data_IF_397072419021
#
_entry.id   IF_397072419021
#
_cell.length_a   1.000
_cell.length_b   1.000
_cell.length_c   1.000
_cell.angle_alpha   90.00
_cell.angle_beta   90.00
_cell.angle_gamma   90.00
#
_symmetry.space_group_name_H-M   'P 1'
#
loop_
_entity.id
_entity.type
_entity.pdbx_description
1 polymer ?
#
# COMPACT_ATOMS: atom_id res chain seq x y z
N UNK A 1 22.23 -26.76 -6.90
CA UNK A 1 21.66 -25.40 -7.12
C UNK A 1 20.30 -25.75 -7.43
N UNK A 2 19.42 -24.91 -6.91
CA UNK A 2 17.66 -25.19 -7.19
C UNK A 2 17.58 -24.91 -8.07
N UNK A 3 16.33 -26.14 -8.79
CA UNK A 3 15.69 -25.73 -10.47
C UNK A 3 14.99 -24.14 -10.11
N UNK A 4 14.55 -23.80 -9.02
CA UNK A 4 13.82 -22.68 -8.74
C UNK A 4 14.49 -21.69 -9.05
N UNK A 5 15.71 -21.46 -9.06
CA UNK A 5 16.97 -19.87 -9.07
C UNK A 5 17.00 -19.94 -10.43
N UNK A 6 16.79 -20.32 -11.60
CA UNK A 6 16.77 -19.60 -13.10
C UNK A 6 15.68 -19.26 -13.41
N UNK A 7 14.38 -19.82 -12.96
CA UNK A 7 13.10 -19.62 -13.31
C UNK A 7 12.72 -18.20 -12.52
N UNK A 8 13.03 -17.80 -11.34
CA UNK A 8 12.98 -16.28 -10.56
C UNK A 8 14.17 -15.35 -11.14
N UNK A 9 15.25 -15.81 -11.56
CA UNK A 9 15.86 -14.69 -12.29
C UNK A 9 15.01 -14.45 -13.40
N UNK A 10 14.65 -15.35 -14.39
CA UNK A 10 13.85 -15.37 -15.81
C UNK A 10 12.65 -14.10 -15.19
N UNK A 11 11.80 -14.49 -14.16
CA UNK A 11 10.72 -13.36 -13.72
C UNK A 11 10.85 -12.54 -13.17
N UNK A 12 11.99 -12.48 -12.72
CA UNK A 12 12.61 -10.82 -12.17
C UNK A 12 13.33 -9.69 -13.20
N UNK A 13 13.98 -10.24 -13.92
CA UNK A 13 14.85 -9.73 -15.32
C UNK A 13 13.77 -8.68 -16.43
N UNK A 14 12.40 -8.75 -16.09
CA UNK A 14 11.86 -7.67 -16.91
C UNK A 14 11.34 -6.49 -15.90
N UNK A 15 11.05 -6.80 -14.59
CA UNK A 15 10.50 -6.16 -13.75
C UNK A 15 11.94 -5.10 -13.50
N UNK A 16 13.16 -5.61 -12.99
CA UNK A 16 14.33 -4.55 -12.75
C UNK A 16 14.66 -3.84 -14.73
N UNK A 17 14.08 -4.57 -15.86
CA UNK A 17 14.45 -3.42 -16.98
C UNK A 17 13.73 -2.25 -16.41
N UNK A 18 12.81 -2.23 -15.72
CA UNK A 18 11.81 -1.57 -15.76
C UNK A 18 12.41 -0.30 -15.09
N UNK A 19 13.06 -0.13 -14.57
CA UNK A 19 13.99 0.51 -13.67
C UNK A 19 15.33 1.12 -13.81
N UNK A 20 15.79 0.73 -14.77
CA UNK A 20 17.28 0.68 -15.39
C UNK A 20 17.30 2.73 -15.82
N UNK A 21 16.48 3.22 -16.12
CA UNK A 21 16.37 4.91 -16.15
C UNK A 21 16.39 5.08 -15.04
N UNK A 22 16.51 4.55 -13.76
CA UNK A 22 15.86 5.55 -11.89
C UNK A 22 17.31 4.91 -11.82
N UNK A 23 18.31 3.91 -11.95
CA UNK A 23 19.27 3.52 -10.67
C UNK A 23 20.62 3.41 -11.76
N UNK A 24 21.58 4.04 -11.24
CA UNK A 24 23.08 3.49 -12.24
C UNK A 24 23.45 2.03 -12.44
N UNK A 25 23.31 1.09 -11.14
CA UNK A 25 23.45 -0.02 -12.19
C UNK A 25 22.28 -1.02 -10.67
N UNK A 26 22.35 -2.17 -11.56
CA UNK A 26 21.46 -3.05 -11.14
C UNK A 26 22.56 -4.66 -11.28
N UNK A 27 22.74 -5.31 -10.20
CA UNK A 27 23.08 -6.98 -10.42
C UNK A 27 22.38 -7.75 -9.71
N UNK A 28 22.47 -9.18 -10.39
CA UNK A 28 21.52 -10.10 -9.86
C UNK A 28 22.58 -11.38 -9.93
N UNK A 29 22.71 -11.70 -8.22
CA UNK A 29 23.42 -12.73 -8.50
C UNK A 29 22.94 -13.92 -7.53
N UNK A 30 23.33 -15.36 -8.57
CA UNK A 30 22.95 -16.40 -7.81
C UNK A 30 23.91 -17.12 -7.29
N UNK A 31 23.34 -18.40 -6.05
CA UNK A 31 24.81 -18.62 -5.21
C UNK A 31 24.08 -19.88 -4.99
N UNK A 32 24.06 -21.03 -5.26
CA UNK A 32 23.49 -22.87 -4.34
C UNK A 32 21.98 -22.48 -4.67
N UNK A 33 21.13 -21.85 -3.61
CA UNK A 33 20.03 -21.96 -3.47
C UNK A 33 19.43 -20.24 -3.23
N UNK A 34 20.18 -19.54 -3.82
CA UNK A 34 20.33 -17.78 -3.30
C UNK A 34 19.57 -17.04 -4.74
N UNK A 35 18.87 -16.28 -4.30
CA UNK A 35 18.80 -15.14 -5.54
C UNK A 35 19.23 -13.69 -4.72
N UNK A 36 19.83 -12.94 -5.45
CA UNK A 36 20.24 -11.35 -4.74
C UNK A 36 20.44 -10.42 -5.71
N UNK A 37 19.44 -9.89 -5.65
CA UNK A 37 19.01 -8.14 -6.28
C UNK A 37 20.15 -7.11 -5.50
N UNK A 38 20.90 -6.65 -6.31
CA UNK A 38 21.59 -5.66 -5.71
C UNK A 38 21.47 -4.00 -6.69
N UNK A 39 21.23 -2.79 -5.93
CA UNK A 39 21.01 -1.59 -7.12
C UNK A 39 22.04 -0.37 -6.60
N UNK A 40 22.64 -0.31 -7.36
CA UNK A 40 23.14 1.09 -6.80
C UNK A 40 22.61 2.83 -7.86
N UNK A 41 21.85 3.79 -6.84
CA UNK A 41 21.23 4.89 -7.62
C UNK A 41 22.21 5.90 -7.67
N UNK A 42 23.50 5.96 -7.16
CA UNK A 42 24.50 6.97 -8.16
C UNK A 42 25.84 6.44 -7.87
N UNK A 43 26.75 6.52 -8.38
CA UNK A 43 28.08 6.41 -8.49
C UNK A 43 29.02 6.33 -7.61
N UNK A 44 28.72 7.07 -6.54
CA UNK A 44 29.20 7.38 -5.52
C UNK A 44 28.48 6.88 -3.85
N UNK A 45 27.81 6.20 -4.20
CA UNK A 45 26.55 5.28 -3.51
C UNK A 45 27.47 4.38 -3.18
N UNK A 46 27.44 3.42 -2.23
CA UNK A 46 27.44 2.25 -2.09
C UNK A 46 26.12 0.96 -2.42
N UNK A 47 26.46 0.24 -3.21
CA UNK A 47 25.39 -0.68 -3.83
C UNK A 47 24.29 -1.59 -2.68
N UNK A 48 23.09 -1.14 -2.64
CA UNK A 48 22.24 -1.47 -1.44
C UNK A 48 21.56 -3.16 -1.92
N UNK A 49 21.06 -3.58 -1.11
CA UNK A 49 20.62 -5.15 -1.24
C UNK A 49 18.95 -4.68 -1.97
N UNK A 50 18.49 -5.04 -3.03
CA UNK A 50 17.16 -4.37 -3.28
C UNK A 50 15.98 -5.99 -2.89
N UNK A 51 16.35 -7.33 -3.28
CA UNK A 51 15.86 -8.15 -3.15
C UNK A 51 17.32 -9.63 -2.54
N UNK A 52 16.68 -10.12 -1.47
CA UNK A 52 17.32 -11.23 -1.45
C UNK A 52 15.99 -12.67 -1.11
N UNK A 53 16.57 -13.70 -1.93
CA UNK A 53 15.48 -14.96 -2.01
C UNK A 53 15.95 -16.33 -1.60
N UNK A 54 15.64 -17.33 -0.71
CA UNK A 54 16.14 -18.19 -0.29
C UNK A 54 14.82 -19.40 -0.58
N UNK A 55 15.85 -19.95 -1.29
CA UNK A 55 14.93 -21.47 -1.73
C UNK A 55 15.22 -22.45 -0.77
N UNK A 56 14.02 -23.29 -0.17
CA UNK A 56 14.75 -24.46 0.77
C UNK A 56 13.97 -25.36 -0.02
N UNK A 57 14.77 -26.36 -1.06
CA UNK A 57 14.27 -27.44 -1.50
C UNK A 57 13.25 -28.27 -0.58
N UNK A 58 13.88 -28.91 0.64
CA UNK A 58 13.65 -29.52 1.44
C UNK A 58 12.03 -29.34 2.22
N UNK A 59 12.04 -28.29 2.09
CA UNK A 59 10.70 -27.89 2.66
C UNK A 59 9.63 -27.30 2.13
N UNK A 60 10.11 -26.82 0.56
CA UNK A 60 8.79 -26.84 -0.47
C UNK A 60 8.58 -25.43 -0.12
N UNK A 61 9.93 -24.75 0.43
CA UNK A 61 9.54 -22.91 0.21
C UNK A 61 10.46 -22.37 -0.19
N UNK A 62 10.13 -20.84 -0.68
CA UNK A 62 11.06 -19.77 -0.87
C UNK A 62 10.54 -18.80 0.06
N UNK A 63 11.64 -17.93 0.97
CA UNK A 63 11.71 -17.11 1.93
C UNK A 63 12.32 -15.82 0.74
N UNK A 64 11.69 -14.94 1.18
CA UNK A 64 12.06 -13.61 1.11
C UNK A 64 12.36 -12.93 2.81
N UNK A 65 13.58 -13.21 2.80
CA UNK A 65 13.96 -12.31 4.06
C UNK A 65 14.83 -10.53 3.87
N UNK A 66 14.59 -10.06 2.86
CA UNK A 66 14.97 -8.99 2.45
C UNK A 66 13.96 -8.87 0.63
N UNK A 67 13.21 -7.22 1.22
CA UNK A 67 13.17 -6.52 0.07
C UNK A 67 12.55 -4.92 0.47
N UNK A 68 13.57 -4.48 -0.72
CA UNK A 68 13.94 -2.81 -0.21
C UNK A 68 13.93 -2.37 -1.67
N UNK A 69 13.03 -1.32 -2.04
CA UNK A 69 12.50 -1.03 -3.29
C UNK A 69 12.36 1.02 -2.76
N UNK A 70 12.34 0.91 -1.73
CA UNK A 70 12.49 2.52 -1.13
C UNK A 70 13.59 3.07 -1.67
N UNK A 71 13.58 4.63 -2.78
CA UNK A 71 14.56 5.62 -3.22
C UNK A 71 14.77 5.35 -4.51
N UNK A 72 14.14 4.23 -5.34
CA UNK A 72 13.70 4.02 -6.39
C UNK A 72 13.04 4.60 -7.78
N UNK A 73 12.03 5.07 -6.57
CA UNK A 73 10.69 6.40 -7.02
C UNK A 73 9.99 5.35 -8.47
N UNK A 74 9.99 4.38 -8.30
CA UNK A 74 8.61 3.28 -8.87
C UNK A 74 7.66 2.56 -8.11
N UNK A 75 7.08 3.21 -8.10
CA UNK A 75 5.51 2.52 -7.00
C UNK A 75 5.16 1.20 -7.73
N UNK A 76 4.83 0.43 -6.63
CA UNK A 76 4.54 -1.10 -6.92
C UNK A 76 5.66 -1.98 -6.94
N UNK A 77 6.67 -1.26 -7.19
CA UNK A 77 8.18 -1.98 -7.62
C UNK A 77 8.12 -3.50 -6.89
N UNK A 78 7.89 -3.30 -5.22
CA UNK A 78 7.90 -4.31 -4.46
C UNK A 78 6.99 -5.66 -4.42
N UNK A 79 5.91 -4.99 -4.94
CA UNK A 79 4.84 -6.13 -5.16
C UNK A 79 4.68 -6.77 -6.23
N UNK A 80 5.19 -6.19 -7.18
CA UNK A 80 5.58 -6.67 -8.94
C UNK A 80 6.96 -7.69 -8.29
N UNK A 81 7.92 -7.54 -7.40
CA UNK A 81 9.03 -8.67 -7.25
C UNK A 81 8.31 -9.47 -6.32
N UNK A 82 7.46 -9.60 -5.80
CA UNK A 82 6.86 -10.25 -4.92
C UNK A 82 5.70 -11.44 -5.15
N UNK A 83 5.47 -10.29 -6.47
CA UNK A 83 4.02 -11.17 -7.23
C UNK A 83 5.25 -12.49 -8.43
N UNK A 84 5.80 -11.55 -9.18
CA UNK A 84 7.54 -12.42 -9.54
C UNK A 84 7.67 -13.61 -9.10
N UNK A 85 8.25 -13.71 -8.16
CA UNK A 85 8.64 -14.83 -7.00
C UNK A 85 7.58 -16.22 -6.45
N UNK A 86 6.04 -15.44 -6.29
CA UNK A 86 4.91 -16.10 -6.19
C UNK A 86 4.45 -16.89 -7.13
N UNK A 87 4.53 -16.09 -8.31
CA UNK A 87 4.46 -17.41 -9.61
C UNK A 87 5.28 -18.07 -9.63
N UNK A 88 6.63 -17.99 -9.33
CA UNK A 88 8.03 -19.05 -9.55
C UNK A 88 7.02 -20.24 -8.54
N UNK A 89 7.40 -19.82 -7.55
CA UNK A 89 6.68 -20.32 -6.18
C UNK A 89 5.39 -21.56 -6.47
N UNK A 90 4.38 -21.02 -7.31
CA UNK A 90 3.35 -21.68 -8.11
C UNK A 90 3.80 -22.77 -8.90
N UNK A 91 4.34 -22.52 -10.01
CA UNK A 91 5.13 -23.42 -11.20
C UNK A 91 5.99 -24.55 -10.47
N UNK A 92 6.72 -24.66 -9.25
CA UNK A 92 7.47 -25.41 -8.68
C UNK A 92 6.70 -25.89 -7.38
N UNK A 93 5.06 -25.40 -7.80
CA UNK A 93 4.81 -25.78 -6.51
C UNK A 93 5.41 -25.70 -5.24
N UNK A 94 6.28 -25.03 -4.77
CA UNK A 94 6.32 -24.56 -3.43
C UNK A 94 5.55 -23.44 -2.80
N UNK A 95 5.63 -23.33 -1.38
CA UNK A 95 5.11 -21.91 -0.67
C UNK A 95 5.99 -21.05 -0.64
N UNK A 96 5.32 -19.59 -0.40
CA UNK A 96 6.07 -18.50 -0.53
C UNK A 96 6.09 -17.70 0.88
N UNK A 97 7.19 -17.19 1.78
CA UNK A 97 6.94 -16.59 3.09
C UNK A 97 7.55 -15.48 2.24
N UNK A 98 7.24 -14.21 3.36
CA UNK A 98 8.35 -13.10 3.52
C UNK A 98 8.38 -13.17 5.03
N UNK A 99 9.81 -13.09 5.08
CA UNK A 99 10.61 -13.45 6.71
C UNK A 99 11.07 -12.27 7.12
N UNK A 100 11.62 -11.89 8.37
CA UNK A 100 12.25 -10.81 8.98
C UNK A 100 11.84 -8.95 8.88
N UNK A 101 10.61 -9.22 8.88
CA UNK A 101 10.16 -7.65 8.27
C UNK A 101 9.94 -7.14 9.25
N UNK A 102 10.39 -5.71 8.97
CA UNK A 102 9.63 -4.69 9.96
C UNK A 102 8.18 -4.35 9.68
N UNK A 103 7.97 -4.11 11.57
CA UNK A 103 6.32 -4.09 11.77
C UNK A 103 5.25 -3.46 10.71
N UNK A 104 6.06 -2.15 9.80
CA UNK A 104 5.28 -1.65 8.99
C UNK A 104 4.82 -2.03 7.94
N UNK A 105 6.07 -3.27 7.65
CA UNK A 105 5.96 -3.85 6.35
C UNK A 105 4.92 -5.52 6.42
N UNK A 106 5.14 -6.01 7.20
CA UNK A 106 4.40 -6.82 8.58
C UNK A 106 2.84 -6.46 8.19
N UNK A 107 1.96 -5.50 8.73
CA UNK A 107 1.07 -4.99 9.03
C UNK A 107 -0.01 -5.23 7.16
N UNK A 108 1.51 -4.51 6.04
CA UNK A 108 0.81 -3.73 4.97
C UNK A 108 0.60 -5.60 4.22
N UNK A 109 1.49 -6.77 4.94
CA UNK A 109 1.32 -7.68 4.21
C UNK A 109 -0.24 -8.34 4.36
N UNK A 110 -0.54 -8.32 6.01
CA UNK A 110 -2.14 -8.36 6.36
C UNK A 110 -3.15 -7.69 5.93
N UNK A 111 -2.71 -7.27 5.24
CA UNK A 111 -4.01 -5.51 4.91
C UNK A 111 -4.10 -6.01 3.27
N UNK A 112 -3.28 -6.99 2.96
CA UNK A 112 -3.30 -7.14 1.45
C UNK A 112 -3.64 -8.72 1.30
N UNK A 113 -4.38 -9.41 2.51
CA UNK A 113 -4.50 -10.45 2.02
C UNK A 113 -3.20 -11.75 2.58
N UNK A 114 -1.91 -11.43 2.84
CA UNK A 114 -1.40 -12.17 3.41
C UNK A 114 -1.09 -13.19 4.68
N UNK A 115 -1.36 -14.64 5.01
CA UNK A 115 -1.73 -15.19 6.06
C UNK A 115 -0.62 -14.98 7.18
N UNK A 116 -0.94 -14.82 8.02
CA UNK A 116 0.06 -14.80 9.59
C UNK A 116 0.30 -15.66 9.70
N UNK A 117 1.60 -16.29 9.83
CA UNK A 117 2.42 -17.39 10.40
C UNK A 117 2.91 -16.91 11.92
N UNK A 118 3.30 -16.03 12.12
CA UNK A 118 3.68 -15.35 13.38
C UNK A 118 4.40 -13.67 13.23
N UNK A 119 4.67 -13.45 14.36
CA UNK A 119 4.96 -11.68 14.10
C UNK A 119 6.20 -11.12 13.27
N UNK A 120 6.74 -11.72 12.68
CA UNK A 120 7.69 -11.43 11.38
C UNK A 120 7.58 -11.88 10.16
N UNK A 121 7.02 -12.98 10.22
CA UNK A 121 6.57 -13.72 9.08
C UNK A 121 5.19 -14.12 8.72
N UNK A 122 5.41 -13.90 7.47
CA UNK A 122 3.77 -14.28 6.67
C UNK A 122 4.15 -14.72 5.41
N UNK A 123 2.67 -15.85 5.26
CA UNK A 123 2.43 -16.26 3.91
C UNK A 123 1.76 -15.99 2.93
N UNK A 124 2.70 -15.58 1.43
CA UNK A 124 1.93 -14.76 0.14
C UNK A 124 1.35 -16.14 -0.57
N UNK A 125 0.35 -16.10 -0.68
CA UNK A 125 -0.86 -17.13 -1.21
C UNK A 125 -1.67 -16.24 -2.54
N UNK A 126 -2.57 -17.30 -3.32
CA UNK A 126 -3.07 -16.62 -4.54
C UNK A 126 -4.44 -15.11 -3.95
N UNK A 127 -4.69 -15.06 -2.32
CA UNK A 127 -5.40 -14.64 -2.35
C UNK A 127 -5.32 -13.01 -1.50
N UNK A 128 -3.51 -13.46 -1.47
CA UNK A 128 -2.86 -12.11 -1.25
C UNK A 128 -3.20 -10.95 -2.43
N UNK A 129 -3.66 -9.68 -2.31
CA UNK A 129 -3.38 -8.73 -3.28
C UNK A 129 -2.45 -8.10 -4.16
N UNK A 130 -1.31 -8.33 -4.50
CA UNK A 130 -0.16 -8.56 -5.56
C UNK A 130 -0.32 -7.21 -6.43
N UNK A 131 -1.39 -7.44 -7.51
CA UNK A 131 -1.77 -6.71 -8.34
C UNK A 131 -2.50 -5.27 -7.99
N UNK A 132 -2.87 -5.53 -7.31
CA UNK A 132 -3.47 -4.21 -6.52
C UNK A 132 -2.65 -3.16 -6.40
N UNK A 133 -2.01 -2.75 -7.42
CA UNK A 133 -1.22 -1.12 -7.04
C UNK A 133 -2.06 -0.04 -6.79
N UNK A 134 -2.78 0.08 -5.18
CA UNK A 134 -3.33 0.90 -4.45
C UNK A 134 -2.20 2.52 -4.94
N UNK A 135 -3.17 3.37 -5.54
CA UNK A 135 -2.09 5.02 -5.07
C UNK A 135 -1.71 4.87 -3.61
N UNK A 136 -0.63 5.60 -3.36
CA UNK A 136 0.08 6.00 -2.18
C UNK A 136 -0.78 6.95 -1.61
N UNK A 137 -0.87 7.23 -0.28
CA UNK A 137 -1.68 7.94 0.43
C UNK A 137 -1.67 9.53 0.09
N UNK A 138 -0.29 9.68 -0.12
CA UNK A 138 0.00 11.22 -1.14
C UNK A 138 -0.66 11.27 -2.55
N UNK A 139 -0.75 10.39 -3.03
CA UNK A 139 -1.16 10.30 -4.86
C UNK A 139 -2.66 10.29 -4.64
N UNK A 140 -3.36 9.52 -3.47
CA UNK A 140 -4.93 9.60 -3.12
C UNK A 140 -4.92 10.93 -3.17
N UNK A 141 -4.49 11.97 -1.97
CA UNK A 141 -4.30 13.11 -1.68
C UNK A 141 -4.86 14.18 -2.77
N UNK A 142 -3.71 14.09 -3.53
CA UNK A 142 -3.50 14.92 -4.63
C UNK A 142 -4.51 14.53 -6.00
N UNK A 143 -5.15 13.45 -6.02
CA UNK A 143 -5.82 12.90 -7.07
C UNK A 143 -7.23 13.24 -6.54
N UNK A 144 -7.87 13.38 -5.05
CA UNK A 144 -9.10 13.74 -4.46
C UNK A 144 -8.84 15.12 -4.69
N UNK A 145 -8.09 15.81 -4.27
CA UNK A 145 -7.85 17.67 -4.40
C UNK A 145 -8.24 17.90 -5.70
N UNK A 146 -8.44 17.51 -6.92
CA UNK A 146 -8.80 17.70 -8.38
C UNK A 146 -9.89 17.84 -8.47
N UNK A 147 -10.62 17.22 -7.41
CA UNK A 147 -12.31 17.00 -6.95
C UNK A 147 -13.03 18.14 -6.73
N UNK A 148 -12.39 17.62 -5.25
CA UNK A 148 -12.50 18.43 -3.82
C UNK A 148 -11.80 19.66 -3.59
N UNK A 149 -12.20 21.09 -3.32
CA UNK A 149 -11.54 22.18 -2.51
C UNK A 149 -11.31 21.20 -0.98
N UNK A 150 -10.73 22.16 -0.74
CA UNK A 150 -9.88 21.98 0.96
C UNK A 150 -11.78 22.56 1.76
N UNK A 151 -11.95 23.43 1.08
CA UNK A 151 -13.60 24.38 1.51
C UNK A 151 -14.51 23.38 1.57
N UNK A 152 -14.50 22.81 0.30
CA UNK A 152 -15.63 21.34 0.12
C UNK A 152 -15.82 20.47 0.58
N UNK A 153 -14.44 19.66 1.43
CA UNK A 153 -13.84 18.92 2.52
C UNK A 153 -14.40 19.32 3.78
N UNK A 154 -14.26 20.14 4.42
CA UNK A 154 -14.53 21.09 5.65
C UNK A 154 -16.32 20.99 5.44
N UNK A 155 -16.85 21.31 4.36
CA UNK A 155 -18.60 21.81 4.84
C UNK A 155 -18.99 20.20 4.31
N UNK A 156 -18.16 19.27 3.72
CA UNK A 156 -18.36 17.78 4.05
C UNK A 156 -18.55 17.11 5.19
N UNK A 157 -17.41 17.52 5.48
CA UNK A 157 -17.53 17.12 7.37
C UNK A 157 -18.20 17.62 8.22
N UNK A 158 -18.63 19.10 8.13
CA UNK A 158 -19.50 19.67 9.03
C UNK A 158 -20.91 19.40 8.66
N UNK A 159 -21.32 18.91 7.27
CA UNK A 159 -22.32 18.03 7.18
C UNK A 159 -22.53 16.83 7.36
N UNK A 160 -21.63 15.99 7.07
CA UNK A 160 -21.09 14.55 7.65
C UNK A 160 -21.77 14.30 9.52
N UNK A 161 -21.48 14.99 10.15
CA UNK A 161 -21.18 14.85 11.75
C UNK A 161 -22.50 15.65 12.22
N UNK A 162 -23.04 16.59 10.91
CA UNK A 162 -24.62 17.60 11.56
C UNK A 162 -25.70 15.77 11.62
N UNK A 163 -25.01 15.05 10.46
CA UNK A 163 -25.89 13.75 10.19
C UNK A 163 -25.49 12.74 10.89
N UNK A 164 -24.72 13.27 11.64
CA UNK A 164 -24.71 11.97 12.47
C UNK A 164 -23.67 12.04 14.42
N UNK A 165 -24.67 13.07 14.94
CA UNK A 165 -24.43 13.68 15.95
C UNK A 165 -23.49 12.68 16.94
N UNK A 166 -23.69 11.76 16.85
CA UNK A 166 -23.18 10.30 17.85
C UNK A 166 -21.94 10.67 17.81
N UNK A 167 -21.08 10.90 16.79
CA UNK A 167 -19.57 10.76 16.39
C UNK A 167 -18.82 12.21 17.00
N UNK A 168 -19.77 12.86 17.41
CA UNK A 168 -19.42 14.04 18.41
C UNK A 168 -19.46 13.78 20.17
N UNK A 169 -20.50 12.61 20.33
CA UNK A 169 -20.77 12.75 21.34
C UNK A 169 -19.54 12.74 22.71
N UNK A 170 -18.98 11.99 22.05
CA UNK A 170 -17.84 11.91 23.55
C UNK A 170 -16.75 12.97 23.19
N UNK A 171 -16.33 13.91 22.43
CA UNK A 171 -15.52 15.08 22.26
C UNK A 171 -16.42 16.06 22.64
N UNK A 172 -17.81 16.37 22.24
CA UNK A 172 -18.24 17.24 22.92
C UNK A 172 -18.85 17.05 24.81
N UNK A 173 -18.31 16.26 25.26
CA UNK A 173 -18.25 16.13 26.48
C UNK A 173 -16.88 16.50 27.38
N UNK A 174 -16.03 16.88 26.47
CA UNK A 174 -14.92 17.54 26.86
C UNK A 174 -15.30 18.93 27.15
N UNK A 175 -15.34 19.90 28.13
CA UNK A 175 -15.52 20.92 27.85
C UNK A 175 -14.23 22.10 27.49
N UNK A 176 -14.16 22.71 26.72
CA UNK A 176 -13.46 23.63 25.81
C UNK A 176 -12.13 23.90 27.10
N UNK A 177 -12.31 24.17 28.55
CA UNK A 177 -11.24 24.61 29.16
C UNK A 177 -10.37 23.75 29.41
N UNK A 178 -10.84 22.39 30.16
CA UNK A 178 -10.53 20.39 30.00
C UNK A 178 -9.01 20.85 28.65
N UNK A 179 -9.52 20.98 27.31
CA UNK A 179 -9.09 20.64 26.27
C UNK A 179 -7.70 21.38 26.43
N UNK A 180 -8.13 22.63 26.53
CA UNK A 180 -7.00 23.64 26.72
C UNK A 180 -5.91 23.81 27.97
N UNK A 181 -6.39 23.04 28.74
CA UNK A 181 -5.43 22.63 29.67
C UNK A 181 -4.42 21.39 29.84
N UNK A 182 -5.22 20.51 28.30
CA UNK A 182 -4.83 19.03 28.26
C UNK A 182 -3.72 19.62 27.10
N UNK A 183 -3.55 20.37 26.33
CA UNK A 183 -3.40 20.63 25.36
C UNK A 183 -4.14 20.29 23.65
N UNK A 184 -5.18 19.80 24.20
CA UNK A 184 -5.96 18.88 23.12
C UNK A 184 -6.83 19.79 22.25
N UNK A 185 -6.39 20.41 20.85
CA UNK A 185 -6.83 21.09 20.27
C UNK A 185 -8.16 20.13 19.59
N UNK A 186 -9.27 20.70 20.08
CA UNK A 186 -10.57 20.10 19.78
C UNK A 186 -11.35 20.10 18.03
N UNK A 187 -10.89 21.24 17.61
CA UNK A 187 -10.88 21.36 15.60
C UNK A 187 -10.52 20.38 15.36
N UNK A 188 -8.71 19.77 15.58
CA UNK A 188 -8.31 18.87 14.59
C UNK A 188 -8.51 17.43 15.32
N UNK A 189 -9.25 17.05 16.55
CA UNK A 189 -9.93 16.02 16.99
C UNK A 189 -11.31 16.09 16.24
N UNK A 190 -12.01 17.35 16.00
CA UNK A 190 -13.39 16.47 15.02
C UNK A 190 -13.44 16.57 13.85
N UNK A 191 -11.92 16.75 12.95
CA UNK A 191 -11.36 16.25 11.84
C UNK A 191 -10.55 15.18 11.64
N UNK A 192 -10.44 14.31 12.80
CA UNK A 192 -10.07 12.90 12.81
C UNK A 192 -10.60 12.33 12.84
N UNK A 193 -12.45 12.41 13.72
CA UNK A 193 -13.37 11.89 14.19
C UNK A 193 -14.10 11.45 13.11
N UNK A 194 -14.30 12.50 12.65
CA UNK A 194 -15.44 12.73 11.21
C UNK A 194 -14.75 11.78 9.87
N UNK A 195 -12.93 11.82 10.19
CA UNK A 195 -12.35 11.08 8.89
C UNK A 195 -12.39 9.68 9.12
N UNK A 196 -12.34 9.31 10.67
CA UNK A 196 -12.46 7.77 10.94
C UNK A 196 -13.71 7.44 10.95
N UNK A 197 -14.71 7.88 11.33
CA UNK A 197 -16.37 7.53 11.14
C UNK A 197 -16.91 7.74 9.42
N UNK A 198 -16.69 7.98 8.73
CA UNK A 198 -16.49 8.18 7.06
C UNK A 198 -15.86 6.98 7.22
N UNK A 199 -14.60 6.76 6.99
CA UNK A 199 -13.64 5.29 7.21
C UNK A 199 -14.61 4.22 7.59
N UNK A 200 -15.66 4.73 8.54
CA UNK A 200 -15.92 3.32 9.20
C UNK A 200 -17.14 2.90 8.84
N UNK A 201 -18.03 3.95 8.26
CA UNK A 201 -19.53 4.10 7.02
C UNK A 201 -19.09 3.66 5.55
N UNK A 202 -17.66 4.00 5.16
CA UNK A 202 -17.32 3.54 3.49
C UNK A 202 -17.62 1.60 3.97
N UNK A 203 -16.41 1.23 4.72
CA UNK A 203 -16.01 -0.52 5.00
C UNK A 203 -17.58 -0.70 4.98
N UNK A 204 -18.57 -0.46 6.26
CA UNK A 204 -20.02 -0.82 6.66
C UNK A 204 -20.70 -0.96 5.20
N UNK A 205 -20.51 0.29 4.02
CA UNK A 205 -21.47 0.01 2.57
C UNK A 205 -20.27 -0.75 1.86
N UNK A 206 -19.10 -1.26 2.08
CA UNK A 206 -18.71 -2.00 0.89
C UNK A 206 -17.61 -1.04 -0.28
N UNK A 207 -17.75 0.04 0.04
CA UNK A 207 -17.15 1.41 -0.84
C UNK A 207 -16.09 2.68 -0.29
N UNK A 208 -15.71 2.89 -1.44
CA UNK A 208 -14.56 4.07 -1.25
C UNK A 208 -14.92 5.13 -0.05
N UNK A 209 -14.01 5.21 0.95
CA UNK A 209 -14.44 6.49 1.59
C UNK A 209 -14.45 7.85 1.14
N UNK A 210 -13.94 7.99 -0.06
CA UNK A 210 -14.04 9.05 -1.10
C UNK A 210 -15.55 9.18 -1.75
N UNK A 211 -15.78 8.08 -1.72
CA UNK A 211 -17.01 7.85 -2.17
C UNK A 211 -18.74 8.92 -1.15
N UNK A 212 -17.92 8.05 0.07
CA UNK A 212 -18.97 8.45 1.32
C UNK A 212 -18.84 9.49 1.59
N UNK A 213 -17.61 10.51 1.21
CA UNK A 213 -16.98 12.29 0.96
C UNK A 213 -17.99 12.68 -0.11
N UNK A 214 -18.33 12.66 -1.16
CA UNK A 214 -19.31 12.97 -2.17
C UNK A 214 -20.65 12.80 -2.06
N UNK A 215 -20.62 12.35 -1.12
CA UNK A 215 -22.49 11.80 -0.21
C UNK A 215 -22.77 13.14 0.18
N UNK A 216 -21.90 14.13 0.79
CA UNK A 216 -21.79 15.60 1.27
C UNK A 216 -21.40 16.52 0.83
N UNK A 217 -20.35 16.20 -0.39
CA UNK A 217 -19.71 17.29 -0.61
C UNK A 217 -20.39 17.92 -1.66
N UNK A 218 -21.10 16.88 -2.66
CA UNK A 218 -21.78 17.37 -4.08
C UNK A 218 -23.45 16.60 -4.19
N UNK A 219 -24.30 17.66 -4.13
CA UNK A 219 -25.65 17.04 -4.16
C UNK A 219 -26.19 16.53 -5.21
N UNK A 220 -25.71 16.96 -6.31
CA UNK A 220 -25.96 16.09 -8.08
C UNK A 220 -25.54 14.84 -7.77
N UNK A 221 -26.13 13.77 -7.53
CA UNK A 221 -26.14 12.55 -7.76
C UNK A 221 -25.36 11.95 -9.27
N UNK A 222 -25.37 12.66 -10.42
CA UNK A 222 -24.84 12.86 -11.54
C UNK A 222 -23.87 13.19 -11.61
N UNK A 223 -23.52 14.31 -10.70
CA UNK A 223 -21.76 15.03 -10.65
C UNK A 223 -21.09 14.05 -9.81
N UNK A 224 -21.90 13.03 -8.81
CA UNK A 224 -21.09 12.57 -7.74
C UNK A 224 -20.32 11.00 -8.88
N UNK A 225 -21.03 10.71 -9.72
CA UNK A 225 -21.12 9.73 -10.56
C UNK A 225 -19.55 10.22 -11.84
N UNK A 226 -19.80 10.68 -12.17
CA UNK A 226 -18.79 11.68 -13.39
C UNK A 226 -17.29 11.92 -12.15
N UNK A 227 -17.77 11.88 -11.32
CA UNK A 227 -16.25 12.65 -10.44
C UNK A 227 -16.02 11.49 -10.12
N UNK A 228 -16.47 10.44 -9.41
CA UNK A 228 -15.88 8.89 -9.47
C UNK A 228 -15.42 8.05 -10.56
N UNK A 229 -15.38 8.53 -11.71
CA UNK A 229 -15.29 8.10 -13.03
C UNK A 229 -14.07 8.13 -13.20
N UNK A 230 -14.51 9.61 -13.42
CA UNK A 230 -12.72 10.37 -13.53
C UNK A 230 -12.11 10.14 -12.84
N UNK A 231 -12.49 9.84 -11.63
CA UNK A 231 -11.10 9.70 -10.55
C UNK A 231 -10.77 8.12 -10.20
N UNK A 232 -11.40 7.47 -11.11
CA UNK A 232 -10.95 5.92 -11.28
C UNK A 232 -9.97 5.77 -12.42
N UNK A 233 -10.60 6.55 -13.48
CA UNK A 233 -9.44 6.81 -14.98
C UNK A 233 -8.09 7.28 -14.11
N UNK A 234 -7.96 8.71 -13.33
CA UNK A 234 -6.75 8.93 -13.11
C UNK A 234 -5.79 7.87 -11.80
N UNK A 235 -6.94 7.19 -10.89
CA UNK A 235 -6.27 6.24 -10.50
C UNK A 235 -5.36 5.33 -10.93
N UNK A 236 -6.20 4.98 -12.29
CA UNK A 236 -5.96 3.73 -13.05
C UNK A 236 -4.09 4.21 -13.72
N UNK A 237 -4.49 5.63 -14.41
CA UNK A 237 -3.62 6.12 -15.25
C UNK A 237 -2.04 6.48 -14.42
N UNK A 238 -2.24 6.41 -12.64
CA UNK A 238 -1.60 6.65 -12.22
C UNK A 238 -0.43 5.34 -11.17
N UNK A 239 -1.28 4.46 -11.88
CA UNK A 239 -0.57 2.77 -11.58
C UNK A 239 -0.33 2.17 -12.88
N UNK A 240 0.04 3.43 -13.93
CA UNK A 240 0.26 2.49 -15.17
C UNK A 240 -0.53 1.55 -15.82
N UNK A 241 -1.76 1.19 -15.85
CA UNK A 241 -2.77 1.10 -16.81
C UNK A 241 -3.46 2.05 -17.41
#
# INVERSE_FOLDING_TARGET
MSAAIPLLRQSIEPILGTIQDRVHAVWIDTAGNTLTVRFQTTPEESAGMMLHVVVKDADRRIGIPNILTQGIGLRGLGRSLIAAVRSVAGQVGYRLFIDDMVQGFYRKCLEWGAIEVDHETVEITDATRLADVTPGHSTFKAINARFLTDEQVQAAQERFLAANPSVLAELDAVPPDIAKILGINLEEQRKKLAAEAIATQARRKGIDAFEVWLEYAIESPSARTSILERRQELIRAAIGN
#
